data_IF_600240880398
#
_entry.id   IF_600240880398
#
_cell.length_a   1.000
_cell.length_b   1.000
_cell.length_c   1.000
_cell.angle_alpha   90.00
_cell.angle_beta   90.00
_cell.angle_gamma   90.00
#
_symmetry.space_group_name_H-M   'P 1'
#
loop_
_entity.id
_entity.type
_entity.pdbx_description
1 polymer ?
#
# COMPACT_ATOMS: atom_id res chain seq x y z
N UNK A 1 -15.01 0.51 -37.40
CA UNK A 1 -13.90 0.45 -36.58
C UNK A 1 -13.91 -0.45 -34.83
N UNK A 2 -15.32 -0.08 -34.80
CA UNK A 2 -15.58 -1.68 -33.40
C UNK A 2 -15.32 -2.94 -33.64
N UNK A 3 -15.49 -2.83 -34.85
CA UNK A 3 -15.25 -4.90 -35.46
C UNK A 3 -13.80 -5.15 -35.31
N UNK A 4 -12.59 -4.49 -35.02
CA UNK A 4 -11.35 -4.97 -35.40
C UNK A 4 -10.89 -5.59 -33.82
N UNK A 5 -11.77 -4.63 -32.45
CA UNK A 5 -11.34 -5.71 -31.51
C UNK A 5 -12.27 -5.66 -30.37
N UNK A 6 -13.16 -6.64 -30.73
CA UNK A 6 -14.44 -6.84 -30.16
C UNK A 6 -14.85 -7.01 -28.84
N UNK A 7 -13.20 -7.42 -28.08
CA UNK A 7 -12.74 -7.86 -26.16
C UNK A 7 -12.53 -6.69 -25.85
N UNK A 8 -11.96 -5.47 -26.87
CA UNK A 8 -10.87 -4.48 -25.69
C UNK A 8 -11.50 -2.95 -25.43
N UNK A 9 -12.80 -2.75 -24.73
CA UNK A 9 -13.22 -1.84 -24.84
C UNK A 9 -13.15 -1.83 -23.08
N UNK A 10 -12.06 -1.05 -22.72
CA UNK A 10 -12.26 -0.74 -21.17
C UNK A 10 -12.44 0.81 -21.01
N UNK A 11 -13.66 0.99 -20.42
CA UNK A 11 -14.19 2.70 -19.98
C UNK A 11 -14.02 3.13 -18.08
N UNK A 12 -12.59 3.61 -18.48
CA UNK A 12 -12.15 4.17 -17.26
C UNK A 12 -12.72 5.92 -16.87
N UNK A 13 -13.63 6.24 -15.79
CA UNK A 13 -14.08 7.81 -15.68
C UNK A 13 -12.99 7.72 -14.44
N UNK A 14 -11.96 8.84 -14.84
CA UNK A 14 -11.24 9.43 -13.58
C UNK A 14 -10.68 10.70 -13.99
N UNK A 15 -10.13 12.04 -13.04
CA UNK A 15 -9.76 12.88 -12.63
C UNK A 15 -8.10 12.84 -13.20
N UNK A 16 -8.21 14.21 -14.29
CA UNK A 16 -6.89 14.02 -14.75
C UNK A 16 -5.44 14.12 -14.28
N UNK A 17 -5.09 14.15 -13.36
CA UNK A 17 -4.67 13.65 -12.49
C UNK A 17 -4.10 12.29 -12.53
N UNK A 18 -4.47 11.25 -12.99
CA UNK A 18 -4.54 10.12 -12.93
C UNK A 18 -4.59 9.48 -14.15
N UNK A 19 -4.49 10.00 -15.83
CA UNK A 19 -4.21 9.79 -17.09
C UNK A 19 -3.47 9.26 -17.32
N UNK A 20 -2.02 9.41 -16.56
CA UNK A 20 -0.76 8.65 -16.63
C UNK A 20 -0.47 7.40 -16.37
N UNK A 21 -1.01 6.95 -14.95
CA UNK A 21 -0.72 6.09 -14.61
C UNK A 21 -2.36 4.80 -15.17
N UNK A 22 -2.89 5.69 -15.54
CA UNK A 22 -4.08 4.92 -16.42
C UNK A 22 -3.52 4.40 -17.80
N UNK A 23 -3.15 4.85 -18.42
CA UNK A 23 -2.42 4.87 -19.55
C UNK A 23 -1.71 3.33 -19.37
N UNK A 24 -0.62 3.55 -18.72
CA UNK A 24 0.38 2.24 -18.20
C UNK A 24 -0.43 1.07 -17.65
N UNK A 25 -1.34 1.06 -16.73
CA UNK A 25 -2.13 -0.14 -16.64
C UNK A 25 -2.97 -0.64 -18.09
N UNK A 26 -3.55 0.26 -18.78
CA UNK A 26 -4.34 -0.10 -20.34
C UNK A 26 -2.99 -0.84 -21.25
N UNK A 27 -1.89 -0.31 -21.20
CA UNK A 27 -1.06 -0.83 -21.95
C UNK A 27 -0.12 -1.95 -21.14
N UNK A 28 -0.23 -2.45 -20.32
CA UNK A 28 -0.04 -3.53 -18.95
C UNK A 28 -0.59 -4.46 -19.43
N UNK A 29 -2.12 -4.58 -19.65
CA UNK A 29 -3.24 -5.39 -19.90
C UNK A 29 -3.14 -5.37 -21.33
N UNK A 30 -3.27 -4.08 -22.29
CA UNK A 30 -3.31 -4.81 -23.88
C UNK A 30 -2.28 -5.88 -24.18
N UNK A 31 -0.86 -5.58 -23.44
CA UNK A 31 0.59 -6.32 -23.42
C UNK A 31 0.31 -7.97 -22.80
N UNK A 32 -0.85 -8.42 -22.79
CA UNK A 32 -1.33 -10.25 -22.51
C UNK A 32 -0.37 -10.26 -21.69
N UNK A 33 0.46 -10.49 -20.50
CA UNK A 33 1.19 -10.53 -19.66
C UNK A 33 2.53 -11.40 -19.99
N UNK A 34 3.47 -10.77 -20.52
CA UNK A 34 5.09 -11.07 -20.91
C UNK A 34 5.42 -10.51 -19.42
N UNK A 35 5.73 -11.52 -18.02
CA UNK A 35 6.18 -10.94 -16.91
C UNK A 35 7.32 -11.85 -16.60
N UNK A 36 8.80 -11.01 -16.40
CA UNK A 36 9.95 -11.92 -15.41
C UNK A 36 9.00 -11.94 -14.13
N UNK A 37 10.13 -13.29 -13.55
CA UNK A 37 9.35 -13.58 -12.00
C UNK A 37 10.58 -13.96 -11.37
N UNK A 38 11.50 -13.98 -10.56
CA UNK A 38 12.18 -13.97 -9.72
C UNK A 38 12.01 -14.57 -8.17
N UNK A 39 12.81 -15.99 -7.54
CA UNK A 39 12.60 -16.69 -6.47
C UNK A 39 13.70 -16.31 -5.93
N UNK A 40 13.71 -16.68 -4.41
CA UNK A 40 14.79 -16.80 -3.37
C UNK A 40 15.35 -18.83 -4.41
N UNK A 41 16.78 -18.53 -4.50
CA UNK A 41 17.08 -19.59 -4.57
C UNK A 41 17.02 -21.19 -3.43
N UNK A 42 16.75 -22.14 -3.82
CA UNK A 42 17.05 -23.14 -2.86
C UNK A 42 17.62 -24.26 -2.93
N UNK A 43 18.85 -24.05 -3.70
CA UNK A 43 19.96 -24.78 -4.09
C UNK A 43 21.44 -23.67 -4.44
N UNK A 44 22.05 -24.64 -5.17
CA UNK A 44 23.32 -24.24 -5.34
C UNK A 44 24.27 -23.31 -4.68
N UNK A 45 25.17 -22.87 -5.09
CA UNK A 45 26.49 -21.74 -4.44
C UNK A 45 26.14 -20.87 -3.99
N UNK A 46 24.80 -20.02 -3.97
CA UNK A 46 24.47 -18.87 -3.79
C UNK A 46 23.42 -18.54 -2.99
N UNK A 47 22.77 -20.10 -2.66
CA UNK A 47 21.71 -20.48 -1.90
C UNK A 47 22.17 -19.92 -0.30
N UNK A 48 23.57 -20.64 -0.27
CA UNK A 48 24.30 -20.16 1.10
C UNK A 48 24.45 -18.68 1.62
N UNK A 49 24.07 -17.88 0.47
CA UNK A 49 24.07 -16.27 1.00
C UNK A 49 22.56 -15.84 1.40
N UNK A 50 21.72 -16.78 2.08
CA UNK A 50 20.39 -16.63 2.68
C UNK A 50 20.69 -16.29 4.20
N UNK A 51 20.04 -15.58 5.19
CA UNK A 51 20.25 -14.95 6.37
C UNK A 51 18.82 -14.60 6.63
N UNK A 52 19.09 -14.80 7.98
CA UNK A 52 17.42 -14.63 8.95
C UNK A 52 17.38 -12.74 9.69
N UNK A 53 16.04 -12.39 9.65
CA UNK A 53 15.70 -11.04 9.67
C UNK A 53 14.82 -11.39 11.13
N UNK A 54 14.60 -9.87 12.02
CA UNK A 54 13.89 -9.88 12.65
C UNK A 54 12.85 -8.67 12.35
N UNK A 55 12.00 -8.64 13.13
CA UNK A 55 10.67 -7.48 13.08
C UNK A 55 9.52 -7.63 14.33
N UNK A 56 8.63 -6.81 14.43
CA UNK A 56 7.66 -6.70 14.92
C UNK A 56 6.26 -7.43 14.64
N UNK A 57 5.65 -8.14 15.33
CA UNK A 57 4.37 -8.43 14.88
C UNK A 57 3.33 -7.14 15.27
N UNK A 58 3.02 -6.38 14.39
CA UNK A 58 1.81 -5.20 14.47
C UNK A 58 0.30 -5.26 14.34
N UNK A 59 0.28 -7.20 14.56
CA UNK A 59 -1.35 -7.24 14.10
C UNK A 59 -1.83 -6.12 16.20
N UNK A 60 -3.42 -5.91 15.50
CA UNK A 60 -3.91 -5.24 16.84
C UNK A 60 -4.85 -6.19 17.19
N UNK A 61 -4.78 -6.11 18.71
CA UNK A 61 -6.29 -7.38 19.01
C UNK A 61 -7.56 -6.33 19.94
N UNK A 62 -8.90 -6.81 19.30
CA UNK A 62 -9.84 -6.16 19.78
C UNK A 62 -9.80 -5.88 21.42
N UNK A 63 -9.95 -4.41 22.27
CA UNK A 63 -10.68 -4.13 23.50
C UNK A 63 -11.46 -3.44 23.82
N UNK A 64 -12.55 -3.86 24.29
CA UNK A 64 -13.43 -2.94 24.74
C UNK A 64 -13.04 -1.84 25.61
N UNK A 65 -13.58 -0.79 25.43
CA UNK A 65 -13.80 0.21 26.25
C UNK A 65 -15.27 0.87 26.79
N UNK A 66 -15.43 1.71 27.41
CA UNK A 66 -17.06 2.78 27.60
C UNK A 66 -16.64 3.31 26.52
N UNK A 67 -17.78 3.62 26.11
CA UNK A 67 -18.19 4.61 25.16
C UNK A 67 -17.98 6.32 25.76
N UNK A 68 -17.62 6.86 25.12
CA UNK A 68 -17.91 8.46 25.36
C UNK A 68 -18.95 8.84 25.29
N UNK A 69 -19.87 9.67 26.19
CA UNK A 69 -21.08 10.14 26.32
C UNK A 69 -21.05 11.86 25.11
N UNK A 70 -21.94 11.59 24.28
CA UNK A 70 -21.98 13.07 23.83
C UNK A 70 -23.40 13.20 23.33
N UNK A 71 -23.55 14.37 23.70
CA UNK A 71 -25.27 14.50 23.63
C UNK A 71 -26.09 14.36 22.45
N UNK A 72 -27.14 13.58 22.73
CA UNK A 72 -28.04 12.49 22.23
C UNK A 72 -29.11 13.85 21.39
N UNK A 73 -29.23 13.98 20.21
CA UNK A 73 -30.16 14.54 19.31
C UNK A 73 -31.06 13.32 19.21
N UNK A 74 -32.03 13.36 20.08
CA UNK A 74 -33.52 12.77 19.50
C UNK A 74 -34.22 13.07 18.52
N UNK A 75 -34.36 12.47 17.25
CA UNK A 75 -35.21 12.42 16.24
C UNK A 75 -36.31 12.41 16.47
N UNK A 76 -36.88 13.89 16.62
CA UNK A 76 -38.29 14.01 16.33
C UNK A 76 -39.53 13.67 14.98
N UNK A 77 -40.06 12.47 15.30
CA UNK A 77 -40.49 11.89 14.30
C UNK A 77 -41.84 12.66 13.53
N UNK A 78 -42.14 13.87 14.84
CA UNK A 78 -43.16 14.87 13.34
C UNK A 78 -42.68 16.03 12.92
N UNK A 79 -41.19 15.66 13.20
CA UNK A 79 -40.84 17.02 12.50
C UNK A 79 -40.05 16.97 11.30
N UNK A 80 -39.23 17.68 10.40
CA UNK A 80 -38.28 17.30 9.25
C UNK A 80 -37.42 16.84 9.39
N UNK A 81 -36.53 16.63 8.22
CA UNK A 81 -35.19 16.27 7.88
C UNK A 81 -34.76 17.71 6.73
N UNK A 82 -33.80 18.21 7.10
CA UNK A 82 -33.07 19.47 6.89
C UNK A 82 -32.51 18.58 5.53
N UNK A 83 -33.51 18.47 3.99
CA UNK A 83 -32.91 17.78 2.37
C UNK A 83 -32.32 19.50 2.18
N UNK A 84 -31.92 18.97 1.15
CA UNK A 84 -31.27 20.04 0.09
C UNK A 84 -31.94 20.06 -1.40
N UNK A 85 -32.22 21.15 -1.69
CA UNK A 85 -32.85 20.84 -3.47
C UNK A 85 -32.15 19.84 -4.19
N UNK A 86 -32.90 19.57 -4.67
CA UNK A 86 -32.25 18.54 -5.79
C UNK A 86 -32.68 18.03 -7.52
N UNK A 87 -31.93 18.17 -8.70
CA UNK A 87 -32.65 18.36 -9.84
C UNK A 87 -31.79 16.64 -10.07
N UNK A 88 -32.22 15.85 -10.98
CA UNK A 88 -31.54 14.58 -11.45
C UNK A 88 -31.41 14.59 -12.77
N UNK A 89 -31.49 15.76 -13.47
CA UNK A 89 -30.72 16.10 -15.16
C UNK A 89 -29.73 16.85 -14.74
N UNK A 90 -28.66 16.80 -15.76
CA UNK A 90 -27.96 17.98 -16.12
C UNK A 90 -27.00 17.41 -17.14
N UNK A 91 -26.90 18.49 -18.31
CA UNK A 91 -25.85 18.41 -19.15
C UNK A 91 -24.72 18.90 -18.96
N UNK A 92 -24.16 17.57 -19.20
CA UNK A 92 -22.06 17.47 -18.93
C UNK A 92 -21.74 17.30 -20.50
N UNK A 93 -20.14 17.99 -20.43
CA UNK A 93 -19.81 17.88 -21.64
C UNK A 93 -18.01 17.16 -20.98
N UNK A 94 -17.84 16.06 -21.52
CA UNK A 94 -17.05 15.33 -21.48
C UNK A 94 -15.57 15.42 -22.69
N UNK A 95 -14.37 15.37 -22.58
CA UNK A 95 -13.40 14.92 -23.77
C UNK A 95 -13.13 13.49 -23.88
N UNK A 96 -13.50 13.08 -24.88
CA UNK A 96 -12.97 11.72 -24.97
C UNK A 96 -11.60 11.67 -25.90
N UNK A 97 -10.63 11.26 -25.47
CA UNK A 97 -8.95 10.92 -25.91
C UNK A 97 -9.06 9.56 -26.65
N UNK A 98 -8.66 9.39 -27.85
CA UNK A 98 -8.23 8.45 -28.32
C UNK A 98 -7.31 7.88 -28.28
N UNK A 99 -6.54 6.81 -28.76
CA UNK A 99 -4.94 6.31 -28.49
C UNK A 99 -3.96 7.34 -29.01
N UNK A 100 -4.69 7.50 -30.38
CA UNK A 100 -3.68 8.75 -31.26
C UNK A 100 -3.85 9.87 -30.62
N UNK A 101 -4.74 10.29 -30.10
CA UNK A 101 -4.67 11.49 -28.99
C UNK A 101 -5.99 12.19 -29.81
N UNK A 102 -6.32 12.04 -30.44
CA UNK A 102 -7.49 12.88 -31.18
C UNK A 102 -8.78 13.10 -29.82
N UNK A 103 -8.84 14.32 -29.87
CA UNK A 103 -10.21 14.74 -28.63
C UNK A 103 -11.50 14.84 -29.31
N UNK A 104 -12.60 14.23 -28.75
CA UNK A 104 -13.86 14.12 -29.10
C UNK A 104 -14.34 14.80 -28.04
N UNK A 105 -14.96 15.97 -27.95
CA UNK A 105 -16.38 16.61 -27.32
C UNK A 105 -17.00 16.05 -27.08
N UNK A 106 -17.81 15.16 -26.38
CA UNK A 106 -19.23 14.58 -26.51
C UNK A 106 -19.98 15.33 -25.40
N UNK A 107 -21.58 16.27 -25.79
CA UNK A 107 -22.17 16.20 -24.73
C UNK A 107 -23.43 14.72 -24.51
N UNK A 108 -23.77 14.69 -23.24
CA UNK A 108 -24.48 13.74 -22.53
C UNK A 108 -25.32 14.18 -21.67
N UNK A 109 -26.49 13.67 -21.53
CA UNK A 109 -27.47 14.00 -20.25
C UNK A 109 -27.26 12.82 -19.32
N UNK A 110 -26.78 13.08 -18.18
CA UNK A 110 -26.66 12.36 -16.87
C UNK A 110 -27.55 12.37 -16.07
N UNK A 111 -28.17 11.31 -16.16
CA UNK A 111 -29.23 11.24 -14.68
C UNK A 111 -28.83 10.86 -13.67
N UNK A 112 -28.51 11.28 -12.60
CA UNK A 112 -28.00 10.75 -11.10
C UNK A 112 -28.48 10.00 -10.98
N UNK A 113 -27.59 8.99 -10.00
CA UNK A 113 -28.24 7.96 -9.42
C UNK A 113 -29.58 8.58 -8.29
N UNK A 114 -30.95 7.85 -8.26
CA UNK A 114 -31.75 8.14 -7.31
C UNK A 114 -31.92 7.12 -6.93
N UNK A 115 -32.65 6.97 -5.50
CA UNK A 115 -33.39 5.71 -4.54
C UNK A 115 -34.80 5.70 -4.52
N UNK A 116 -35.67 5.32 -4.58
CA UNK A 116 -36.86 5.56 -4.00
C UNK A 116 -36.80 5.28 -2.71
N UNK A 117 -37.97 6.02 -2.23
CA UNK A 117 -38.70 6.18 -1.04
C UNK A 117 -38.88 4.84 -0.24
N UNK A 118 -39.52 4.08 -0.83
CA UNK A 118 -39.19 2.56 -0.48
C UNK A 118 -38.08 2.06 0.23
N UNK A 119 -37.51 1.78 -1.08
CA UNK A 119 -36.11 1.41 -0.78
C UNK A 119 -34.87 1.70 0.33
N UNK A 120 -35.34 2.72 0.28
CA UNK A 120 -34.52 3.61 1.68
C UNK A 120 -35.12 3.13 3.38
N UNK A 121 -36.95 3.40 3.48
CA UNK A 121 -37.16 2.58 3.98
C UNK A 121 -37.24 1.49 4.65
N UNK A 122 -36.93 0.39 3.63
CA UNK A 122 -37.04 -1.19 3.46
C UNK A 122 -35.32 -1.73 4.46
N UNK A 123 -33.89 -0.42 3.48
CA UNK A 123 -32.76 -0.59 4.48
C UNK A 123 -32.91 0.28 6.04
N UNK A 124 -33.90 0.77 6.07
CA UNK A 124 -33.67 1.24 7.46
C UNK A 124 -34.24 0.13 8.43
N UNK A 125 -35.09 -0.39 7.94
CA UNK A 125 -35.93 -1.77 8.54
C UNK A 125 -34.72 -2.73 8.82
N UNK A 126 -34.30 -2.94 7.72
CA UNK A 126 -33.17 -4.21 7.76
C UNK A 126 -31.99 -3.68 8.57
N UNK A 127 -31.84 -2.61 8.28
CA UNK A 127 -30.66 -2.31 9.18
C UNK A 127 -30.97 -2.61 10.65
N UNK A 128 -31.87 -1.83 11.13
CA UNK A 128 -32.78 -2.11 12.56
C UNK A 128 -32.89 -3.65 12.58
N UNK A 129 -33.38 -4.38 12.20
CA UNK A 129 -33.41 -6.08 12.07
C UNK A 129 -31.82 -6.62 12.49
N UNK A 130 -31.22 -6.85 11.63
CA UNK A 130 -29.50 -7.32 12.03
C UNK A 130 -29.01 -6.45 13.34
N UNK A 131 -28.94 -5.46 14.10
CA UNK A 131 -28.60 -4.45 15.15
C UNK A 131 -29.07 -5.32 16.32
N UNK A 132 -30.52 -5.82 15.97
CA UNK A 132 -31.40 -6.01 17.08
C UNK A 132 -30.55 -8.03 17.14
N UNK A 133 -30.77 -8.75 15.79
CA UNK A 133 -29.57 -9.93 15.94
C UNK A 133 -28.21 -9.48 16.41
N UNK A 134 -27.35 -8.95 15.54
CA UNK A 134 -26.05 -8.52 16.54
C UNK A 134 -26.42 -8.22 17.93
N UNK A 135 -27.41 -7.69 18.67
CA UNK A 135 -27.30 -7.30 19.89
C UNK A 135 -27.16 -8.41 20.92
N UNK A 136 -28.59 -9.36 20.68
CA UNK A 136 -29.34 -11.04 20.88
C UNK A 136 -28.06 -11.46 20.76
N UNK A 137 -26.97 -11.88 20.18
CA UNK A 137 -25.30 -12.55 19.67
C UNK A 137 -24.81 -12.10 20.26
N UNK A 138 -24.36 -10.92 20.65
CA UNK A 138 -23.42 -10.23 21.44
C UNK A 138 -23.40 -10.58 23.05
N UNK A 139 -24.58 -10.66 23.68
CA UNK A 139 -25.11 -10.66 24.96
C UNK A 139 -25.23 -9.58 25.81
N UNK A 140 -25.40 -8.50 24.24
CA UNK A 140 -25.79 -6.93 25.49
C UNK A 140 -27.04 -7.13 25.62
N UNK A 141 -27.20 -6.25 26.82
CA UNK A 141 -28.01 -6.01 28.05
C UNK A 141 -29.40 -6.20 26.82
N UNK A 142 -30.25 -7.10 27.67
CA UNK A 142 -31.62 -7.20 27.22
C UNK A 142 -32.40 -6.27 27.01
N UNK A 143 -32.33 -5.15 27.54
CA UNK A 143 -33.02 -3.85 28.45
C UNK A 143 -32.84 -2.76 27.13
N UNK A 144 -32.18 -2.97 26.26
CA UNK A 144 -31.81 -1.75 25.91
C UNK A 144 -32.24 -1.79 23.86
N UNK A 145 -32.46 -2.96 23.58
CA UNK A 145 -32.42 -3.41 22.31
C UNK A 145 -33.58 -3.62 21.77
N UNK A 146 -34.94 -3.87 22.73
CA UNK A 146 -36.16 -4.48 22.08
C UNK A 146 -36.66 -3.29 20.96
N UNK A 147 -37.43 -4.69 20.28
CA UNK A 147 -38.32 -3.95 19.02
C UNK A 147 -39.42 -3.02 19.06
N UNK A 148 -39.97 -2.95 20.27
CA UNK A 148 -40.65 -1.55 21.11
C UNK A 148 -40.60 -0.59 20.20
N UNK A 149 -39.24 0.06 19.70
CA UNK A 149 -39.24 1.64 19.59
C UNK A 149 -39.04 2.26 17.85
N UNK A 150 -39.38 0.72 17.20
CA UNK A 150 -39.22 0.83 15.62
C UNK A 150 -40.30 1.77 15.35
N UNK A 151 -40.53 3.13 15.03
CA UNK A 151 -41.67 3.54 14.06
C UNK A 151 -42.06 2.65 13.22
N UNK A 152 -43.69 2.49 12.85
CA UNK A 152 -44.10 1.90 11.56
C UNK A 152 -43.66 2.15 10.53
N UNK A 153 -43.79 1.29 9.42
CA UNK A 153 -42.82 1.71 8.08
C UNK A 153 -43.68 3.05 7.04
N UNK A 154 -45.22 3.53 7.85
CA UNK A 154 -45.77 3.95 7.28
C UNK A 154 -45.05 5.70 7.82
N UNK A 155 -45.02 5.60 9.22
CA UNK A 155 -44.22 7.10 9.84
C UNK A 155 -42.95 7.40 9.09
N UNK A 156 -41.98 6.54 8.75
CA UNK A 156 -40.87 6.52 8.60
C UNK A 156 -41.13 7.46 6.79
N UNK A 157 -42.03 6.29 5.89
CA UNK A 157 -42.24 7.10 4.82
C UNK A 157 -42.84 8.25 4.79
N UNK A 158 -44.08 8.80 5.74
CA UNK A 158 -44.34 10.37 5.67
C UNK A 158 -43.64 11.30 6.25
N UNK A 159 -42.28 11.11 7.42
CA UNK A 159 -41.48 12.00 7.85
C UNK A 159 -40.84 12.15 6.41
N UNK A 160 -39.74 11.23 5.45
CA UNK A 160 -39.21 11.41 4.42
C UNK A 160 -39.91 11.70 3.66
N UNK A 161 -41.17 12.09 3.18
CA UNK A 161 -42.03 12.59 2.05
C UNK A 161 -42.55 14.06 2.55
N UNK A 162 -42.82 14.42 4.09
CA UNK A 162 -42.83 15.69 4.44
C UNK A 162 -41.60 16.34 4.70
N UNK A 163 -40.50 15.63 4.65
CA UNK A 163 -39.39 16.47 4.35
C UNK A 163 -39.14 16.75 2.75
N UNK A 164 -39.60 16.13 2.16
CA UNK A 164 -39.21 16.10 0.61
C UNK A 164 -39.92 17.57 0.14
N UNK A 165 -41.43 17.53 0.72
CA UNK A 165 -42.21 18.87 0.15
C UNK A 165 -42.06 19.94 0.46
N UNK A 166 -41.48 19.82 1.82
CA UNK A 166 -40.68 21.16 2.32
C UNK A 166 -39.24 21.86 1.37
N UNK A 167 -38.65 20.85 0.46
CA UNK A 167 -37.40 21.38 -0.19
C UNK A 167 -38.41 21.06 -1.94
N UNK A 168 -38.89 21.22 -2.18
CA UNK A 168 -39.90 21.26 -3.26
C UNK A 168 -39.55 19.99 -4.62
N UNK A 169 -39.23 19.43 -3.85
CA UNK A 169 -38.85 17.59 -4.15
C UNK A 169 -40.01 17.13 -4.85
N UNK A 170 -39.76 16.74 -6.12
CA UNK A 170 -41.02 16.14 -7.04
C UNK A 170 -40.46 14.44 -7.22
N UNK A 171 -41.33 14.19 -6.71
CA UNK A 171 -41.59 12.13 -7.22
C UNK A 171 -41.28 11.49 -6.14
N UNK A 172 -40.87 10.23 -6.52
CA UNK A 172 -40.79 9.33 -5.48
C UNK A 172 -39.45 8.46 -4.92
N UNK A 173 -37.97 9.57 -5.53
CA UNK A 173 -37.11 9.48 -5.07
C UNK A 173 -36.07 10.45 -4.71
N UNK A 174 -35.04 9.69 -3.89
CA UNK A 174 -33.65 10.84 -3.55
C UNK A 174 -32.15 10.67 -4.28
N UNK A 175 -31.62 11.52 -4.16
CA UNK A 175 -30.33 11.24 -4.83
C UNK A 175 -29.66 11.41 -3.48
N UNK A 176 -28.46 10.36 -4.12
CA UNK A 176 -27.18 9.76 -2.85
C UNK A 176 -27.39 10.95 -1.48
N UNK A 177 -26.86 12.56 -1.57
CA UNK A 177 -27.07 13.55 -0.61
C UNK A 177 -27.85 13.54 0.37
N UNK A 178 -29.18 13.76 -0.77
CA UNK A 178 -30.54 13.65 0.57
C UNK A 178 -30.34 12.23 1.27
N UNK A 179 -30.35 10.99 0.43
CA UNK A 179 -30.44 9.55 1.05
C UNK A 179 -29.36 9.55 2.37
N UNK A 180 -27.89 9.89 2.30
CA UNK A 180 -27.15 10.03 3.73
C UNK A 180 -27.75 10.83 4.91
N UNK A 181 -28.71 11.97 4.10
CA UNK A 181 -28.67 12.94 5.67
C UNK A 181 -30.18 12.38 5.93
N UNK A 182 -31.08 11.50 5.13
CA UNK A 182 -31.70 10.68 5.53
C UNK A 182 -31.59 9.32 6.90
N UNK A 183 -30.38 8.84 6.46
CA UNK A 183 -29.86 7.26 6.81
C UNK A 183 -28.93 8.13 8.41
N UNK A 184 -28.42 9.15 7.88
CA UNK A 184 -27.87 10.34 9.28
C UNK A 184 -28.74 9.92 10.52
N UNK A 185 -29.98 10.78 10.40
CA UNK A 185 -31.30 11.09 10.75
C UNK A 185 -31.84 10.13 11.57
N UNK A 186 -32.30 9.06 10.45
CA UNK A 186 -32.63 7.40 11.17
C UNK A 186 -31.36 7.39 12.39
N UNK A 187 -30.09 7.33 11.89
CA UNK A 187 -28.97 6.76 12.64
C UNK A 187 -29.14 7.45 14.30
N UNK A 188 -29.82 8.04 14.28
CA UNK A 188 -29.47 8.59 16.21
C UNK A 188 -30.85 7.64 16.78
N UNK A 189 -32.20 7.12 16.15
CA UNK A 189 -32.80 6.34 16.89
C UNK A 189 -32.12 5.09 17.64
N UNK A 190 -31.05 5.15 17.46
CA UNK A 190 -29.93 3.35 17.41
C UNK A 190 -29.49 4.04 18.70
N UNK A 191 -29.64 3.23 19.95
CA UNK A 191 -28.80 3.01 21.27
C UNK A 191 -27.55 3.22 21.17
N UNK A 192 -26.90 4.09 21.31
CA UNK A 192 -25.18 3.95 21.44
C UNK A 192 -24.85 2.97 22.04
N UNK A 193 -23.88 2.05 21.63
CA UNK A 193 -23.40 1.10 22.40
C UNK A 193 -22.81 1.49 23.34
N UNK A 194 -22.85 1.30 24.56
CA UNK A 194 -22.15 0.97 26.37
C UNK A 194 -20.48 0.83 26.11
N UNK A 195 -20.56 0.25 24.61
CA UNK A 195 -18.93 -0.30 24.69
C UNK A 195 -18.49 -0.36 23.11
N UNK A 196 -17.33 0.47 23.22
CA UNK A 196 -16.72 0.62 21.44
C UNK A 196 -15.78 -0.49 21.94
N UNK A 197 -15.46 -1.23 20.22
CA UNK A 197 -14.31 -1.84 20.41
C UNK A 197 -13.58 -1.27 20.13
N UNK A 198 -11.86 -0.64 20.85
CA UNK A 198 -11.00 0.04 20.27
C UNK A 198 -10.01 -0.78 19.77
N UNK A 199 -8.92 -0.83 19.13
CA UNK A 199 -8.04 -1.96 19.16
C UNK A 199 -6.26 -0.93 19.51
N UNK A 200 -5.94 -1.61 21.16
CA UNK A 200 -5.01 -1.17 21.63
C UNK A 200 -3.77 -2.06 21.12
N UNK A 201 -2.68 -1.24 20.98
CA UNK A 201 -1.23 -1.74 20.23
C UNK A 201 -1.12 -2.92 21.42
N UNK A 202 -0.77 -4.45 21.03
CA UNK A 202 -0.36 -5.54 21.86
C UNK A 202 1.15 -4.67 22.05
N UNK A 203 2.20 -5.91 23.00
CA UNK A 203 3.38 -5.15 23.16
C UNK A 203 4.25 -5.91 21.97
N UNK A 204 4.41 -5.52 21.08
CA UNK A 204 5.06 -6.55 19.35
C UNK A 204 5.63 -7.08 19.92
N UNK A 205 5.65 -8.35 19.73
CA UNK A 205 6.21 -9.60 19.98
C UNK A 205 6.64 -9.82 18.62
N UNK A 206 8.43 -9.79 19.40
CA UNK A 206 9.52 -10.28 18.33
C UNK A 206 9.47 -11.49 17.21
N UNK A 207 9.25 -11.38 16.16
CA UNK A 207 9.17 -13.11 15.12
C UNK A 207 10.37 -12.97 14.56
N UNK A 208 11.45 -14.02 14.20
CA UNK A 208 12.23 -14.20 13.10
C UNK A 208 11.71 -14.78 11.82
N UNK A 209 12.16 -14.54 10.45
CA UNK A 209 11.78 -15.22 9.79
C UNK A 209 13.05 -15.17 8.81
N UNK A 210 13.65 -16.00 7.70
CA UNK A 210 14.32 -16.34 6.98
C UNK A 210 13.85 -15.60 5.68
N UNK A 211 15.27 -14.87 4.66
CA UNK A 211 15.09 -14.40 3.49
C UNK A 211 14.63 -15.39 2.69
N UNK A 212 15.09 -16.95 2.74
CA UNK A 212 14.00 -18.00 1.94
C UNK A 212 12.81 -18.12 1.90
N UNK A 213 11.77 -17.32 2.95
CA UNK A 213 10.61 -17.45 2.43
C UNK A 213 10.18 -15.62 1.97
N UNK A 214 10.82 -15.33 1.02
CA UNK A 214 10.70 -13.70 0.33
C UNK A 214 9.80 -14.46 -0.71
N UNK A 215 9.07 -13.68 -0.42
CA UNK A 215 8.10 -14.03 -1.66
C UNK A 215 8.69 -13.42 -3.27
N UNK A 216 7.79 -13.88 -4.10
CA UNK A 216 8.42 -13.63 -6.20
C UNK A 216 8.07 -12.14 -6.10
N UNK A 217 8.82 -11.68 -6.67
CA UNK A 217 8.30 -10.62 -7.42
C UNK A 217 8.31 -10.79 -9.10
N UNK A 218 7.58 -9.99 -9.97
CA UNK A 218 7.62 -9.62 -11.14
C UNK A 218 7.57 -8.58 -11.31
N UNK A 219 8.49 -8.63 -13.07
CA UNK A 219 9.33 -7.16 -13.55
C UNK A 219 8.27 -7.35 -14.72
N UNK A 220 7.27 -6.64 -15.45
CA UNK A 220 6.69 -6.08 -16.75
C UNK A 220 7.81 -6.91 -17.95
N UNK A 221 6.94 -6.94 -19.17
CA UNK A 221 8.43 -6.70 -19.94
C UNK A 221 8.29 -4.39 -20.57
N UNK A 222 6.85 -4.07 -20.05
CA UNK A 222 7.21 -2.80 -19.94
C UNK A 222 7.96 -2.23 -19.39
N UNK A 223 7.91 -2.49 -18.36
CA UNK A 223 9.45 -1.84 -17.12
C UNK A 223 10.61 -1.95 -18.06
N UNK A 224 10.73 -2.92 -18.40
CA UNK A 224 12.17 -3.49 -19.07
C UNK A 224 12.45 -2.11 -19.90
N UNK A 225 11.56 -1.78 -21.36
CA UNK A 225 11.72 -0.90 -21.91
C UNK A 225 11.79 0.54 -21.57
N UNK A 226 11.84 0.73 -19.98
CA UNK A 226 11.60 2.19 -19.81
C UNK A 226 13.22 2.03 -19.12
N UNK A 227 12.96 2.04 -17.39
CA UNK A 227 14.19 2.37 -16.41
C UNK A 227 15.01 0.79 -15.93
N UNK A 228 13.66 -0.21 -15.44
CA UNK A 228 13.92 -1.39 -14.84
C UNK A 228 15.43 -2.08 -15.73
N UNK A 229 15.70 -3.07 -14.82
CA UNK A 229 17.24 -3.24 -15.23
C UNK A 229 17.04 -5.42 -13.76
N UNK A 230 17.21 -5.88 -14.99
CA UNK A 230 17.72 -7.44 -14.33
C UNK A 230 18.80 -7.69 -14.33
N UNK A 231 19.10 -7.77 -13.17
CA UNK A 231 20.53 -8.59 -12.47
C UNK A 231 20.62 -10.13 -12.32
N UNK A 232 21.66 -10.28 -13.33
CA UNK A 232 21.65 -12.20 -13.10
C UNK A 232 23.07 -12.56 -13.43
N UNK A 233 23.66 -13.97 -12.90
CA UNK A 233 24.80 -14.05 -12.78
C UNK A 233 25.12 -15.17 -14.52
N UNK A 234 26.31 -15.32 -14.74
CA UNK A 234 26.68 -16.07 -15.87
C UNK A 234 25.89 -18.02 -15.79
N UNK A 235 25.52 -17.97 -14.83
CA UNK A 235 25.57 -19.02 -14.36
C UNK A 235 23.77 -19.54 -14.42
N UNK A 236 23.15 -18.33 -14.76
CA UNK A 236 21.56 -18.29 -15.32
C UNK A 236 20.86 -19.44 -15.30
N UNK A 237 21.32 -19.78 -16.28
CA UNK A 237 20.40 -21.50 -17.44
C UNK A 237 20.67 -22.28 -15.49
N UNK A 238 20.86 -22.32 -15.15
CA UNK A 238 21.03 -23.40 -13.80
C UNK A 238 20.30 -22.85 -12.44
N UNK A 239 20.30 -21.48 -12.10
CA UNK A 239 20.03 -20.48 -11.03
C UNK A 239 18.43 -20.17 -11.13
N UNK A 240 18.30 -20.00 -11.71
CA UNK A 240 16.71 -19.42 -12.31
C UNK A 240 15.49 -20.82 -11.87
N UNK A 241 14.68 -20.24 -11.05
CA UNK A 241 14.27 -21.46 -10.33
C UNK A 241 12.90 -21.94 -10.95
N UNK A 242 12.24 -20.83 -11.70
CA UNK A 242 10.99 -21.37 -12.47
C UNK A 242 11.49 -21.38 -13.85
N UNK A 243 10.45 -22.29 -14.72
CA UNK A 243 11.02 -22.50 -15.86
C UNK A 243 10.41 -22.19 -17.06
N UNK A 244 9.10 -21.27 -16.34
CA UNK A 244 8.68 -20.33 -17.41
C UNK A 244 9.26 -18.66 -16.87
N UNK A 245 9.89 -18.93 -16.30
CA UNK A 245 10.61 -17.56 -16.03
C UNK A 245 11.79 -17.48 -17.06
N UNK A 246 12.49 -18.70 -17.09
CA UNK A 246 13.79 -19.06 -18.02
C UNK A 246 13.21 -18.41 -19.48
N UNK A 247 12.31 -18.95 -19.56
CA UNK A 247 11.34 -18.88 -20.97
C UNK A 247 11.18 -17.62 -21.24
N UNK A 248 10.46 -16.94 -20.20
CA UNK A 248 10.83 -15.51 -20.28
C UNK A 248 11.42 -14.49 -20.07
N UNK A 249 12.74 -14.96 -19.50
CA UNK A 249 13.66 -14.52 -19.28
C UNK A 249 14.72 -14.99 -20.61
N UNK A 250 14.90 -16.19 -21.54
CA UNK A 250 15.24 -15.54 -22.76
C UNK A 250 14.83 -14.93 -23.51
N UNK A 251 13.50 -15.11 -23.58
CA UNK A 251 12.90 -14.10 -24.95
C UNK A 251 12.82 -12.91 -25.06
N UNK A 252 13.01 -12.05 -23.59
CA UNK A 252 13.21 -10.72 -23.37
C UNK A 252 14.84 -10.51 -23.65
N UNK A 253 15.96 -11.26 -23.13
CA UNK A 253 17.02 -10.95 -22.95
C UNK A 253 17.25 -10.76 -24.15
N UNK A 254 16.70 -11.92 -25.55
CA UNK A 254 17.11 -11.63 -26.86
C UNK A 254 16.53 -10.62 -27.62
N UNK A 255 15.58 -10.39 -26.70
CA UNK A 255 14.73 -8.92 -27.79
C UNK A 255 15.53 -7.83 -27.36
N UNK A 256 16.05 -7.02 -29.32
CA UNK A 256 16.52 -6.13 -29.58
C UNK A 256 15.84 -4.94 -28.51
N UNK A 257 15.05 -4.44 -28.44
CA UNK A 257 14.76 -3.55 -27.35
C UNK A 257 14.84 -3.78 -26.07
N UNK A 258 14.92 -4.57 -25.63
CA UNK A 258 14.87 -5.09 -23.75
C UNK A 258 16.39 -5.41 -23.47
N UNK A 259 17.45 -5.65 -24.94
CA UNK A 259 18.30 -6.35 -24.30
C UNK A 259 19.38 -5.48 -23.52
N UNK A 260 19.06 -4.25 -23.38
CA UNK A 260 20.16 -2.80 -22.57
C UNK A 260 19.33 -3.15 -21.12
N UNK A 261 18.36 -3.54 -20.97
CA UNK A 261 17.84 -4.08 -19.40
C UNK A 261 18.45 -5.06 -18.83
N UNK A 262 19.16 -5.91 -19.73
CA UNK A 262 19.94 -7.04 -18.64
C UNK A 262 21.41 -6.62 -18.57
N UNK A 263 21.55 -6.66 -16.98
CA UNK A 263 23.55 -6.59 -16.59
C UNK A 263 23.37 -7.82 -15.96
N UNK A 264 24.85 -8.32 -16.40
CA UNK A 264 25.06 -9.86 -16.30
C UNK A 264 26.46 -9.73 -15.33
N UNK A 265 26.16 -9.93 -14.23
CA UNK A 265 27.41 -9.82 -13.23
C UNK A 265 28.30 -11.44 -13.45
N UNK A 266 29.19 -11.10 -14.45
CA UNK A 266 30.14 -12.80 -15.05
C UNK A 266 31.15 -13.25 -13.44
N UNK A 267 30.94 -12.94 -12.61
CA UNK A 267 31.65 -13.49 -10.86
C UNK A 267 30.86 -13.44 -10.45
N UNK A 268 29.79 -14.52 -10.36
CA UNK A 268 28.90 -15.13 -9.33
C UNK A 268 29.28 -14.76 -7.69
N UNK A 269 30.63 -15.08 -7.24
CA UNK A 269 31.08 -14.84 -6.34
C UNK A 269 30.69 -13.39 -5.63
N UNK A 270 30.55 -11.98 -6.64
CA UNK A 270 30.12 -10.99 -6.08
C UNK A 270 28.81 -10.58 -5.89
N UNK A 271 27.93 -11.71 -6.65
CA UNK A 271 26.46 -11.67 -6.51
C UNK A 271 25.88 -12.12 -5.47
N UNK A 272 26.58 -11.53 -4.56
CA UNK A 272 26.30 -12.23 -2.74
C UNK A 272 25.03 -12.31 -2.31
N UNK A 273 24.26 -12.22 -3.21
CA UNK A 273 22.50 -12.54 -2.45
C UNK A 273 21.64 -14.03 -3.60
N UNK A 274 20.78 -14.07 -2.50
CA UNK A 274 20.33 -15.67 -2.55
C UNK A 274 18.73 -15.54 -3.70
N UNK A 275 18.91 -14.30 -4.53
CA UNK A 275 17.55 -14.20 -5.40
C UNK A 275 18.12 -14.83 -6.53
N UNK A 276 17.02 -15.38 -7.84
CA UNK A 276 18.35 -16.23 -8.87
C UNK A 276 18.31 -14.68 -9.94
N UNK A 277 17.06 -13.79 -9.80
CA UNK A 277 17.32 -12.92 -10.45
C UNK A 277 17.15 -11.36 -9.48
N UNK A 278 17.91 -10.35 -9.91
CA UNK A 278 17.35 -9.28 -9.10
C UNK A 278 16.73 -8.11 -10.16
N UNK A 279 15.58 -7.28 -9.68
CA UNK A 279 14.90 -6.74 -10.55
C UNK A 279 15.00 -5.00 -9.39
N UNK A 280 15.54 -4.09 -10.65
CA UNK A 280 15.82 -2.42 -10.32
C UNK A 280 14.41 -1.71 -10.73
N UNK A 281 14.33 -0.69 -10.15
CA UNK A 281 12.77 -0.14 -11.10
C UNK A 281 13.66 1.11 -11.54
N UNK A 282 14.25 1.61 -10.74
CA UNK A 282 14.74 3.04 -10.93
C UNK A 282 16.63 2.98 -10.68
N UNK A 283 16.77 4.44 -11.65
CA UNK A 283 18.13 4.46 -11.62
C UNK A 283 18.97 4.28 -10.12
N UNK A 284 18.54 4.90 -8.64
CA UNK A 284 18.87 5.06 -7.52
C UNK A 284 19.77 3.18 -7.41
N UNK A 285 18.69 2.66 -6.93
CA UNK A 285 18.50 1.30 -7.07
C UNK A 285 19.84 0.44 -8.36
N UNK A 286 19.42 1.19 -9.14
CA UNK A 286 20.31 0.04 -10.35
C UNK A 286 21.83 0.59 -10.17
N UNK A 287 22.12 1.48 -9.59
CA UNK A 287 23.32 1.83 -9.14
C UNK A 287 23.74 1.61 -7.86
N UNK A 288 22.95 1.37 -6.80
CA UNK A 288 23.48 0.69 -5.79
C UNK A 288 23.52 -0.63 -5.97
N UNK A 289 22.88 -1.59 -6.72
CA UNK A 289 23.34 -3.03 -6.82
C UNK A 289 24.26 -2.92 -7.71
N UNK A 290 24.91 -2.43 -9.06
CA UNK A 290 26.10 -2.66 -9.23
C UNK A 290 26.79 -2.18 -8.01
N UNK A 291 27.00 -1.52 -7.28
CA UNK A 291 28.21 -1.10 -6.20
C UNK A 291 27.98 -1.95 -5.36
N UNK A 292 26.88 -2.43 -4.76
CA UNK A 292 27.17 -3.67 -4.26
C UNK A 292 27.52 -5.26 -4.31
N UNK A 293 27.65 -4.92 -6.21
CA UNK A 293 28.69 -5.92 -6.83
C UNK A 293 29.98 -5.71 -7.52
N UNK A 294 30.40 -4.53 -6.86
CA UNK A 294 31.74 -4.08 -7.15
C UNK A 294 32.57 -4.82 -5.84
N UNK A 295 34.19 -5.76 -6.29
CA UNK A 295 34.40 -6.52 -5.74
C UNK A 295 35.22 -5.80 -4.49
N UNK A 296 35.16 -4.94 -4.52
CA UNK A 296 35.96 -4.00 -3.04
C UNK A 296 34.81 -3.73 -2.26
N UNK A 297 33.70 -3.85 -2.67
CA UNK A 297 32.65 -3.77 -1.63
C UNK A 297 31.68 -5.10 -1.08
N UNK A 298 31.57 -5.87 -2.40
CA UNK A 298 31.34 -7.44 -2.14
C UNK A 298 32.13 -8.33 -1.17
N UNK A 299 33.27 -7.86 -1.10
CA UNK A 299 34.35 -8.66 -0.16
C UNK A 299 33.71 -8.35 1.44
N UNK A 300 33.23 -6.98 1.97
CA UNK A 300 32.72 -6.50 3.42
C UNK A 300 31.62 -7.21 3.83
N UNK A 301 30.71 -7.40 2.39
CA UNK A 301 29.49 -7.89 2.63
C UNK A 301 29.23 -9.48 2.77
N UNK A 302 28.68 -10.02 3.99
CA UNK A 302 28.43 -11.06 3.88
C UNK A 302 27.17 -11.67 2.62
N UNK A 303 25.98 -10.86 3.08
CA UNK A 303 25.16 -11.40 2.05
C UNK A 303 24.22 -10.35 2.18
N UNK A 304 23.33 -9.76 0.90
CA UNK A 304 22.17 -9.02 0.70
C UNK A 304 20.93 -9.52 0.08
N UNK A 305 19.85 -9.00 0.25
CA UNK A 305 18.65 -9.19 -0.36
C UNK A 305 18.05 -7.80 -0.43
N UNK A 306 17.34 -7.58 -1.67
CA UNK A 306 16.41 -6.99 -2.18
C UNK A 306 14.98 -7.11 -1.81
N UNK A 307 14.31 -6.54 -0.95
CA UNK A 307 13.11 -6.64 -0.54
C UNK A 307 12.22 -6.44 -1.35
N UNK A 308 10.73 -7.65 -1.50
CA UNK A 308 9.99 -7.44 -2.41
C UNK A 308 8.84 -6.19 -2.12
N UNK A 309 8.00 -6.17 -3.39
CA UNK A 309 7.41 -4.79 -2.87
C UNK A 309 6.03 -4.94 -1.85
N UNK A 310 6.15 -5.87 -1.57
CA UNK A 310 4.76 -6.08 -0.76
C UNK A 310 5.59 -7.08 0.21
N UNK A 311 5.11 -7.64 1.62
CA UNK A 311 4.88 -8.13 2.80
C UNK A 311 6.04 -8.91 2.92
N UNK A 312 7.03 -8.22 2.78
CA UNK A 312 8.52 -8.60 3.15
C UNK A 312 9.23 -8.62 4.82
N UNK A 313 9.37 -6.93 4.65
CA UNK A 313 9.70 -6.72 5.93
C UNK A 313 8.98 -5.12 6.03
N UNK A 314 7.99 -5.36 6.64
CA UNK A 314 6.86 -3.88 6.95
C UNK A 314 7.12 -3.45 7.60
N UNK A 315 7.21 -2.21 7.83
CA UNK A 315 7.25 -0.80 8.87
C UNK A 315 5.97 0.08 8.68
N UNK A 316 5.25 0.28 9.56
CA UNK A 316 4.28 1.08 9.94
C UNK A 316 4.26 2.28 9.83
N UNK A 317 3.58 3.33 9.39
CA UNK A 317 3.84 4.60 9.72
C UNK A 317 2.79 5.48 9.57
N UNK A 318 2.64 6.44 9.98
CA UNK A 318 1.91 7.77 9.52
C UNK A 318 2.10 8.98 8.90
N UNK A 319 1.27 9.33 8.38
CA UNK A 319 1.17 10.86 7.51
C UNK A 319 -0.04 11.87 8.02
N UNK A 320 0.10 12.31 7.87
CA UNK A 320 -0.58 13.70 8.38
C UNK A 320 -1.17 14.27 6.73
N UNK A 321 -2.33 14.37 6.28
CA UNK A 321 -2.73 14.70 4.91
C UNK A 321 -3.70 16.33 5.50
N UNK A 322 -3.75 17.07 4.08
CA UNK A 322 -4.52 18.07 4.48
C UNK A 322 -3.91 19.48 5.49
N UNK A 323 -3.17 19.37 5.92
CA UNK A 323 -3.02 20.37 7.26
C UNK A 323 -2.77 19.66 8.77
N UNK A 324 -2.60 18.64 8.61
CA UNK A 324 -2.92 17.72 9.85
C UNK A 324 -4.70 17.59 10.21
N UNK A 325 -5.24 17.46 9.25
CA UNK A 325 -6.50 17.13 9.29
C UNK A 325 -7.06 15.77 9.16
N UNK A 326 -6.24 15.25 8.52
CA UNK A 326 -6.52 13.75 8.00
C UNK A 326 -5.08 13.05 8.84
N UNK A 327 -5.00 11.93 9.50
CA UNK A 327 -4.09 11.13 9.45
C UNK A 327 -4.45 9.60 8.82
N UNK A 328 -3.05 9.36 7.83
CA UNK A 328 -3.56 8.22 6.97
C UNK A 328 -2.01 7.22 7.59
N UNK A 329 -3.04 5.78 8.23
CA UNK A 329 -1.57 4.70 8.41
C UNK A 329 -1.56 4.15 6.90
N UNK A 330 -0.16 3.59 6.86
CA UNK A 330 0.44 3.19 5.83
C UNK A 330 1.55 2.29 6.54
N UNK A 331 2.11 1.29 5.63
CA UNK A 331 3.04 0.84 5.45
C UNK A 331 3.95 0.57 4.53
N UNK A 332 5.69 0.64 5.06
CA UNK A 332 6.45 0.46 3.76
C UNK A 332 7.76 -0.92 4.17
N UNK A 333 8.53 -1.17 3.07
CA UNK A 333 9.46 -2.23 3.32
C UNK A 333 10.53 -1.64 2.97
N UNK A 334 12.06 -1.27 3.95
CA UNK A 334 12.91 -1.20 3.09
C UNK A 334 13.60 -1.50 1.52
N UNK A 335 14.18 -0.88 0.82
CA UNK A 335 14.74 -1.59 -0.43
C UNK A 335 15.29 -2.80 -0.67
N UNK A 336 16.52 -2.62 0.60
CA UNK A 336 17.46 -3.34 0.90
C UNK A 336 18.03 -4.09 1.97
N UNK A 337 18.95 -5.00 2.39
CA UNK A 337 19.33 -5.63 3.37
C UNK A 337 20.16 -6.01 3.24
N UNK A 338 21.80 -5.17 4.11
CA UNK A 338 23.10 -5.99 3.89
C UNK A 338 23.64 -7.26 4.63
N UNK A 339 23.69 -7.88 5.35
CA UNK A 339 23.97 -8.33 6.24
C UNK A 339 25.80 -8.71 6.14
N UNK A 340 26.50 -7.82 7.25
CA UNK A 340 27.82 -7.71 7.63
C UNK A 340 28.17 -8.04 8.89
N UNK A 341 29.27 -9.23 8.61
CA UNK A 341 29.96 -9.61 10.10
C UNK A 341 30.95 -8.95 11.08
N UNK A 342 31.01 -8.46 12.26
CA UNK A 342 32.43 -8.15 12.73
C UNK A 342 32.14 -8.93 14.18
N UNK A 343 33.20 -9.40 14.99
CA UNK A 343 33.87 -9.83 15.88
C UNK A 343 32.07 -10.87 16.35
N UNK A 344 31.66 -11.85 15.54
CA UNK A 344 30.57 -12.56 15.96
C UNK A 344 29.58 -12.13 16.11
N UNK A 345 29.01 -10.63 16.03
CA UNK A 345 28.12 -10.21 15.65
C UNK A 345 27.54 -10.01 14.25
N UNK A 346 25.96 -10.13 13.76
CA UNK A 346 25.68 -10.17 12.66
C UNK A 346 25.07 -8.60 12.49
N UNK A 347 25.47 -7.33 12.02
CA UNK A 347 25.08 -6.04 11.65
C UNK A 347 24.36 -6.34 10.09
N UNK A 348 22.80 -5.69 10.25
CA UNK A 348 21.63 -6.11 9.89
C UNK A 348 21.81 -4.44 8.63
N UNK A 349 22.21 -3.86 7.76
CA UNK A 349 22.28 -2.81 7.16
C UNK A 349 20.47 -2.66 6.28
N UNK A 350 19.61 -2.11 6.88
CA UNK A 350 18.45 -1.34 6.16
C UNK A 350 18.55 -0.39 5.33
N UNK A 351 18.60 -0.06 4.17
CA UNK A 351 18.81 0.79 3.48
C UNK A 351 17.75 0.94 2.35
N UNK A 352 16.58 2.12 2.22
CA UNK A 352 15.85 2.67 1.60
C UNK A 352 16.80 3.70 0.48
N UNK A 353 16.24 3.41 -0.89
CA UNK A 353 17.05 4.17 -2.09
C UNK A 353 15.96 5.24 -2.80
N UNK A 354 16.58 6.39 -2.51
CA UNK A 354 16.12 7.58 -3.38
C UNK A 354 16.69 8.42 -4.25
N UNK A 355 15.98 9.39 -4.84
CA UNK A 355 16.22 10.06 -6.02
C UNK A 355 17.34 11.40 -4.94
N UNK A 356 17.91 11.66 -5.52
CA UNK A 356 18.98 12.96 -4.85
C UNK A 356 17.86 14.30 -4.69
N UNK A 357 18.08 14.68 -3.20
CA UNK A 357 16.78 15.75 -2.32
C UNK A 357 15.25 15.27 -2.43
N UNK A 358 15.05 14.00 -2.81
CA UNK A 358 13.63 13.73 -2.03
C UNK A 358 13.22 13.51 -1.13
N UNK A 359 13.16 14.68 -0.36
CA UNK A 359 12.34 15.16 0.93
C UNK A 359 11.08 15.65 1.05
N UNK A 360 9.89 14.07 0.50
CA UNK A 360 9.03 14.32 0.44
C UNK A 360 8.50 14.35 1.98
N UNK A 361 7.04 14.88 2.41
CA UNK A 361 6.39 14.41 3.57
C UNK A 361 6.10 13.01 3.66
N UNK A 362 5.97 11.94 2.85
CA UNK A 362 6.24 10.41 3.64
C UNK A 362 7.60 10.74 3.13
N UNK A 363 8.43 10.63 2.64
CA UNK A 363 9.87 9.79 2.99
C UNK A 363 10.08 10.56 4.45
N UNK A 364 10.06 11.86 4.45
CA UNK A 364 10.13 12.29 6.08
C UNK A 364 9.73 11.15 7.56
N UNK A 365 8.25 10.81 6.97
CA UNK A 365 7.36 10.14 7.59
C UNK A 365 8.10 8.77 7.77
N UNK A 366 8.20 8.32 7.36
CA UNK A 366 9.16 7.09 6.67
C UNK A 366 10.61 6.70 7.38
N UNK A 367 10.99 7.63 7.04
CA UNK A 367 12.59 7.81 7.72
C UNK A 367 12.52 8.03 9.29
N UNK A 368 11.17 9.11 10.05
CA UNK A 368 11.19 8.63 10.88
C UNK A 368 10.74 7.54 11.63
N UNK A 369 9.97 7.04 11.27
CA UNK A 369 9.26 5.60 11.80
C UNK A 369 10.19 4.69 11.70
N UNK A 370 10.74 4.29 10.59
CA UNK A 370 11.85 3.26 10.49
C UNK A 370 13.40 3.46 11.73
N UNK A 371 13.60 5.09 11.52
CA UNK A 371 14.23 4.99 13.02
C UNK A 371 14.14 4.74 14.38
N UNK A 372 12.95 4.83 14.63
CA UNK A 372 11.78 4.69 15.65
C UNK A 372 11.88 3.04 16.00
N UNK A 373 11.32 2.49 15.06
CA UNK A 373 11.38 0.92 14.56
C UNK A 373 12.49 0.56 14.86
N UNK A 374 13.83 0.45 14.52
CA UNK A 374 14.83 -0.26 14.62
C UNK A 374 15.67 0.28 16.03
N UNK A 375 15.61 1.26 16.45
CA UNK A 375 15.88 1.45 17.88
C UNK A 375 14.98 0.61 18.64
N UNK A 376 13.73 0.81 18.79
CA UNK A 376 13.05 -0.73 19.41
C UNK A 376 13.06 -1.61 19.47
N UNK A 377 13.49 -2.52 18.41
CA UNK A 377 13.65 -3.69 17.88
C UNK A 377 15.21 -4.12 18.25
N UNK A 378 16.58 -2.93 18.24
CA UNK A 378 17.71 -3.25 18.89
C UNK A 378 17.43 -3.31 20.19
N UNK A 379 16.78 -2.53 20.95
CA UNK A 379 16.61 -2.65 22.45
C UNK A 379 16.20 -4.33 23.18
N UNK A 380 15.12 -4.76 22.21
CA UNK A 380 14.65 -6.06 22.34
C UNK A 380 15.75 -7.07 22.30
N UNK A 381 16.53 -7.27 20.92
CA UNK A 381 17.05 -7.63 20.40
C UNK A 381 18.25 -8.14 21.44
N UNK A 382 18.76 -6.94 21.95
CA UNK A 382 19.39 -6.84 23.11
C UNK A 382 19.15 -7.43 24.42
N UNK A 383 17.90 -7.40 25.09
CA UNK A 383 17.64 -7.39 25.82
C UNK A 383 17.09 -8.64 26.32
N UNK A 384 17.01 -9.38 24.93
CA UNK A 384 16.87 -11.46 24.74
C UNK A 384 18.45 -12.27 24.21
N UNK A 385 19.17 -11.29 24.24
CA UNK A 385 20.72 -11.68 24.14
C UNK A 385 20.97 -12.10 22.85
N UNK A 386 20.00 -11.79 21.74
CA UNK A 386 20.12 -11.75 20.39
C UNK A 386 21.68 -11.00 19.86
N UNK A 387 22.29 -11.79 18.75
CA UNK A 387 23.48 -11.04 18.62
C UNK A 387 23.44 -10.78 17.01
N UNK A 388 22.14 -9.94 17.03
CA UNK A 388 22.04 -9.28 15.81
C UNK A 388 21.93 -7.73 16.39
N UNK A 389 21.97 -6.42 15.48
CA UNK A 389 22.15 -5.30 15.62
C UNK A 389 21.64 -4.73 13.96
N UNK A 390 20.82 -3.93 13.98
CA UNK A 390 20.12 -2.86 12.82
C UNK A 390 20.67 -1.83 12.68
N UNK A 391 21.18 -0.99 11.81
CA UNK A 391 20.85 0.21 11.23
C UNK A 391 20.61 0.24 10.01
N UNK A 392 19.83 1.61 10.13
CA UNK A 392 18.78 1.76 8.81
C UNK A 392 19.14 3.26 8.73
N UNK A 393 19.54 3.73 6.63
CA UNK A 393 19.95 4.14 6.33
C UNK A 393 18.52 4.41 4.76
N UNK A 394 18.33 6.19 5.11
CA UNK A 394 18.18 5.99 3.33
C UNK A 394 19.14 7.25 2.84
N UNK A 395 19.52 6.84 1.49
CA UNK A 395 20.61 6.66 0.93
C UNK A 395 20.16 7.53 -0.80
N UNK A 396 20.47 8.41 -1.33
CA UNK A 396 20.54 8.62 -2.64
C UNK A 396 22.09 8.73 -3.62
N UNK A 397 21.73 8.67 -4.44
CA UNK A 397 23.22 8.82 -5.34
C UNK A 397 24.16 9.23 -5.08
N UNK A 398 24.22 10.58 -4.53
CA UNK A 398 25.16 11.49 -4.02
C UNK A 398 25.93 10.87 -2.82
N UNK A 399 25.16 10.12 -1.83
CA UNK A 399 25.49 9.61 -1.05
C UNK A 399 26.10 8.53 -1.06
N UNK A 400 26.08 7.36 -2.10
CA UNK A 400 26.62 6.43 -2.54
C UNK A 400 28.16 6.21 -1.68
N UNK A 401 28.97 7.06 -2.40
CA UNK A 401 30.25 6.99 -2.52
C UNK A 401 30.94 6.78 -0.81
N UNK A 402 30.32 7.88 0.01
CA UNK A 402 30.45 8.25 1.50
C UNK A 402 29.95 6.59 1.72
N UNK A 403 28.65 5.89 1.76
CA UNK A 403 28.33 4.90 2.30
C UNK A 403 29.10 3.57 1.62
N UNK A 404 29.52 3.65 0.82
CA UNK A 404 30.40 2.11 0.52
C UNK A 404 32.09 2.70 1.20
N UNK A 405 32.59 3.71 0.71
CA UNK A 405 33.70 3.69 1.79
C UNK A 405 33.90 4.02 3.08
N UNK A 406 32.91 3.63 3.78
CA UNK A 406 32.38 3.82 5.64
C UNK A 406 31.84 1.99 5.50
N UNK A 407 30.99 1.63 4.64
CA UNK A 407 30.88 0.36 4.57
C UNK A 407 32.35 -0.46 4.78
N UNK A 408 33.29 -0.09 3.90
CA UNK A 408 34.61 -1.14 4.05
C UNK A 408 35.46 -0.85 4.80
N UNK A 409 35.32 0.62 5.96
CA UNK A 409 36.15 1.04 6.65
C UNK A 409 35.53 0.44 8.26
N UNK A 410 34.05 0.12 8.30
CA UNK A 410 33.18 -0.41 9.28
C UNK A 410 32.59 1.20 9.80
N UNK A 411 32.77 1.80 9.52
CA UNK A 411 32.20 3.07 9.95
C UNK A 411 30.30 3.08 9.71
N UNK A 412 30.36 2.32 9.13
CA UNK A 412 28.70 2.44 9.13
C UNK A 412 28.18 1.42 9.85
N UNK A 413 28.84 -0.04 10.51
CA UNK A 413 28.66 -0.40 11.93
C UNK A 413 28.90 0.03 12.78
N UNK A 414 29.70 1.26 13.16
CA UNK A 414 30.06 2.18 14.17
C UNK A 414 29.13 2.96 14.40
N UNK A 415 27.76 2.84 13.39
CA UNK A 415 27.01 4.13 13.01
C UNK A 415 27.22 5.72 13.01
N UNK A 416 28.32 5.21 11.99
CA UNK A 416 28.98 7.16 11.79
C UNK A 416 28.26 7.53 10.52
N UNK A 417 27.39 7.23 9.40
CA UNK A 417 27.25 7.10 8.33
C UNK A 417 26.52 8.48 9.23
N UNK A 418 26.24 9.73 8.25
CA UNK A 418 25.26 10.46 8.01
C UNK A 418 25.06 11.31 6.27
N UNK A 419 24.08 10.51 5.80
CA UNK A 419 24.00 11.35 4.32
C UNK A 419 23.70 12.24 4.35
N UNK A 420 23.26 13.28 2.88
CA UNK A 420 23.02 14.41 2.85
C UNK A 420 21.67 14.22 2.97
N UNK A 421 20.93 12.95 2.17
CA UNK A 421 19.70 12.71 1.92
C UNK A 421 18.94 12.84 3.97
N UNK A 422 19.30 12.39 4.16
CA UNK A 422 19.00 12.12 5.59
C UNK A 422 19.46 13.62 6.48
N UNK A 423 20.04 14.31 5.93
CA UNK A 423 19.81 15.91 6.56
C UNK A 423 18.86 16.71 5.86
N UNK A 424 18.83 16.43 4.95
CA UNK A 424 17.14 17.14 4.61
C UNK A 424 15.97 16.44 5.10
N UNK A 425 15.50 14.89 4.98
CA UNK A 425 14.84 14.07 6.00
C UNK A 425 14.39 14.72 7.55
N UNK A 426 15.89 15.09 8.02
CA UNK A 426 15.64 15.58 9.76
C UNK A 426 15.06 17.20 9.62
N UNK A 427 14.68 17.65 8.76
CA UNK A 427 14.72 19.20 8.73
C UNK A 427 13.10 19.13 8.89
N UNK A 428 12.56 19.92 9.88
CA UNK A 428 11.41 20.11 10.21
C UNK A 428 10.65 21.03 8.79
#
# INVERSE_FOLDING_TARGET
MPEKYPNSLLTIFNHHKFSESISELVREILEIEQRLANAPLTDGERSKFHFKLWNFDYSREPRIIPAKETDAQELDLNGTIDLTSETFEHDTETTFVDIDGEQMPVKFKIEKPKTSVSEIVDKIIKDFEIRDWEGKALKLAENQYTKNNLPPRENLEELIRRSMENRGIKGDALGNQNRAKVYAAFGTLFPKPDKTVNYAKKANPLFEFSTENRERDSLSFSSLRQNATVFFTSDYENEVVSEDAKVNFFIAKNDRQLRGAFDEIPNSFLFKTSLDLVFTSHEPERKFVELLCEQNNADHIAAWIKSANKNFYSIPYTIDTGNGRFTTQHSFNPDFFLKLENLGTDYIIAVETKSNNDDSEENKAKYKFAKEHFVELNEQLRSTGINQHYIFHFVCPDDFPTFFDQLRSNFLIEGKFYGQLEELLNKN
#
